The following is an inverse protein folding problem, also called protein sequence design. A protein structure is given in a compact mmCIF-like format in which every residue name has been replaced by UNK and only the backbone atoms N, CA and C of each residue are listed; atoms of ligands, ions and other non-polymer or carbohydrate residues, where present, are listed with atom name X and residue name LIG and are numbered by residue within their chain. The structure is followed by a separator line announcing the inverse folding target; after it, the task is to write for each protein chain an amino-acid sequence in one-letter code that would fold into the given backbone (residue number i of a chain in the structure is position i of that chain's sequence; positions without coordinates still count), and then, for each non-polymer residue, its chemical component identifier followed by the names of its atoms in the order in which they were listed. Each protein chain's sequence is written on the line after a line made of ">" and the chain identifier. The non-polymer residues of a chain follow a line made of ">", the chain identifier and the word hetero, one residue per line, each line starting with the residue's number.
data_IF_373901795813
#
_entry.id   IF_373901795813
#
_cell.length_a   1.000
_cell.length_b   1.000
_cell.length_c   1.000
_cell.angle_alpha   90.00
_cell.angle_beta   90.00
_cell.angle_gamma   90.00
#
_symmetry.space_group_name_H-M   'P 1'
#
loop_
_entity.id
_entity.type
_entity.pdbx_description
1 polymer ?
#
# COMPACT_ATOMS: atom_id res chain seq x y z
N UNK A 1 -17.43 -19.03 -2.27
CA UNK A 1 -15.93 -18.72 -1.94
C UNK A 1 -15.02 -19.77 -2.24
N UNK A 2 -14.10 -18.35 -2.46
CA UNK A 2 -12.82 -18.96 -3.58
C UNK A 2 -11.28 -18.55 -2.55
N UNK A 3 -10.52 -19.40 -1.83
CA UNK A 3 -9.68 -19.20 -0.88
C UNK A 3 -8.47 -19.94 -1.64
N UNK A 4 -7.26 -18.72 -1.41
CA UNK A 4 -6.13 -18.67 -2.10
C UNK A 4 -5.28 -17.94 -1.16
N UNK A 5 -4.00 -17.80 -1.23
CA UNK A 5 -2.95 -17.81 -0.43
C UNK A 5 -2.49 -16.21 0.06
N UNK A 6 -3.35 -15.60 -1.01
CA UNK A 6 -3.51 -14.14 -0.22
C UNK A 6 -4.72 -13.39 0.01
N UNK A 7 -5.62 -14.19 0.08
CA UNK A 7 -7.28 -13.95 0.44
C UNK A 7 -7.76 -14.69 -0.12
N UNK A 8 -9.55 -14.18 0.48
CA UNK A 8 -10.19 -15.29 0.00
C UNK A 8 -11.67 -14.32 -0.41
N UNK A 9 -11.98 -15.15 -1.56
CA UNK A 9 -13.32 -13.72 -2.07
C UNK A 9 -14.64 -14.53 -1.69
N UNK A 10 -15.49 -13.61 -1.10
CA UNK A 10 -16.84 -14.05 -0.76
C UNK A 10 -17.66 -13.28 -1.75
N UNK A 11 -18.91 -14.35 -2.23
CA UNK A 11 -20.00 -13.72 -3.23
C UNK A 11 -21.20 -14.53 -2.56
N UNK A 12 -22.24 -13.43 -2.71
CA UNK A 12 -23.71 -14.11 -1.67
C UNK A 12 -24.72 -13.32 -3.00
N UNK A 13 -25.94 -13.48 -2.16
CA UNK A 13 -27.00 -12.85 -2.95
C UNK A 13 -27.03 -11.35 -2.99
N UNK A 14 -26.23 -10.81 -1.34
CA UNK A 14 -26.26 -9.41 -1.34
C UNK A 14 -25.25 -9.14 -2.08
N UNK A 15 -23.87 -9.37 -2.87
CA UNK A 15 -23.04 -8.87 -3.55
C UNK A 15 -23.89 -8.63 -4.96
N UNK A 16 -24.77 -9.35 -5.58
CA UNK A 16 -25.40 -8.74 -6.94
C UNK A 16 -26.67 -7.64 -6.60
N UNK A 17 -26.49 -7.11 -5.57
CA UNK A 17 -26.90 -5.59 -5.32
C UNK A 17 -26.08 -4.74 -5.03
N UNK A 18 -26.08 -3.53 -5.49
CA UNK A 18 -25.24 -2.49 -4.92
C UNK A 18 -25.21 -1.90 -3.38
N UNK A 19 -25.99 -1.84 -2.65
CA UNK A 19 -26.46 -1.36 -1.22
C UNK A 19 -25.97 -2.38 -0.25
N UNK A 20 -26.32 -3.77 -0.27
CA UNK A 20 -26.86 -4.62 0.93
C UNK A 20 -25.19 -5.26 1.26
N UNK A 21 -24.55 -4.67 2.47
CA UNK A 21 -23.42 -5.20 3.01
C UNK A 21 -23.67 -6.92 3.59
N UNK A 22 -22.50 -8.02 2.82
CA UNK A 22 -22.53 -9.27 3.34
C UNK A 22 -22.60 -9.21 5.22
N UNK A 23 -22.87 -10.03 5.43
CA UNK A 23 -23.18 -10.89 6.85
C UNK A 23 -22.21 -11.35 7.64
N UNK A 24 -21.70 -10.90 8.99
CA UNK A 24 -20.75 -11.35 9.64
C UNK A 24 -20.08 -12.67 9.29
N UNK A 25 -21.08 -13.61 9.37
CA UNK A 25 -21.38 -15.01 8.85
C UNK A 25 -21.10 -15.27 7.88
N UNK A 26 -20.40 -14.68 6.50
CA UNK A 26 -20.56 -15.31 5.45
C UNK A 26 -18.81 -15.09 4.95
N UNK A 27 -18.09 -14.19 6.44
CA UNK A 27 -16.25 -14.73 5.90
C UNK A 27 -16.35 -15.41 6.63
N UNK A 28 -14.89 -16.07 5.84
CA UNK A 28 -14.26 -17.30 6.45
C UNK A 28 -13.43 -17.30 7.93
N UNK A 29 -13.42 -16.35 8.83
CA UNK A 29 -12.79 -15.67 9.58
C UNK A 29 -13.31 -14.97 10.40
N UNK A 30 -13.69 -15.51 12.17
CA UNK A 30 -14.34 -14.74 12.99
C UNK A 30 -13.86 -14.26 13.99
N UNK A 31 -14.15 -13.40 14.90
CA UNK A 31 -13.56 -12.52 15.32
C UNK A 31 -13.27 -13.23 16.62
N UNK A 32 -11.86 -13.39 17.29
CA UNK A 32 -11.83 -14.11 17.88
C UNK A 32 -10.69 -14.01 19.32
N UNK A 33 -10.03 -13.04 18.75
CA UNK A 33 -8.96 -12.07 19.70
C UNK A 33 -9.89 -10.51 20.23
N UNK A 34 -9.55 -10.32 21.20
CA UNK A 34 -10.36 -8.51 21.36
C UNK A 34 -8.58 -7.87 21.91
N UNK A 35 -7.95 -8.40 22.36
CA UNK A 35 -6.55 -7.82 23.41
C UNK A 35 -5.74 -7.23 22.21
N UNK A 36 -5.50 -6.02 22.28
CA UNK A 36 -4.32 -5.69 21.02
C UNK A 36 -2.70 -6.35 20.85
N UNK A 37 -2.77 -6.59 19.90
CA UNK A 37 -1.17 -7.17 19.99
C UNK A 37 -0.22 -6.63 19.06
N UNK A 38 0.97 -6.48 19.11
CA UNK A 38 1.78 -6.12 18.33
C UNK A 38 2.66 -6.92 17.54
N UNK A 39 2.65 -6.47 16.64
CA UNK A 39 3.63 -7.76 15.48
C UNK A 39 4.65 -6.62 14.93
N UNK A 40 5.67 -6.98 14.22
CA UNK A 40 6.35 -6.65 13.11
C UNK A 40 6.79 -7.44 12.20
N UNK A 41 6.51 -7.02 11.26
CA UNK A 41 6.84 -7.19 9.55
C UNK A 41 8.54 -6.80 9.48
N UNK A 42 9.31 -7.99 8.92
CA UNK A 42 10.53 -7.40 8.26
C UNK A 42 10.93 -7.55 6.58
N UNK A 43 11.06 -6.35 5.70
CA UNK A 43 11.24 -6.31 4.78
C UNK A 43 12.52 -6.05 3.82
N UNK A 44 13.23 -6.90 3.12
CA UNK A 44 14.54 -6.83 2.26
C UNK A 44 14.60 -6.47 0.93
N UNK A 45 15.12 -5.50 0.65
CA UNK A 45 14.54 -5.11 -0.44
C UNK A 45 13.04 -5.24 -1.78
N UNK A 46 12.41 -4.74 -0.25
CA UNK A 46 10.85 -5.01 -0.76
C UNK A 46 9.82 -6.33 -0.81
N UNK A 47 10.64 -7.63 0.04
CA UNK A 47 10.67 -8.66 -0.14
C UNK A 47 10.04 -8.69 1.55
N UNK A 48 9.11 -9.61 1.84
CA UNK A 48 8.68 -10.04 3.21
C UNK A 48 9.70 -10.89 3.76
N UNK A 49 10.61 -10.77 4.49
CA UNK A 49 11.45 -11.46 4.59
C UNK A 49 11.12 -11.70 6.44
N UNK A 50 10.50 -11.70 6.83
CA UNK A 50 10.01 -12.06 8.48
C UNK A 50 8.74 -11.49 9.06
N UNK A 51 8.45 -12.41 9.81
CA UNK A 51 7.34 -11.87 10.51
C UNK A 51 8.20 -12.02 12.26
N UNK A 52 7.89 -11.01 13.09
CA UNK A 52 8.13 -10.42 14.16
C UNK A 52 9.28 -11.53 14.66
N UNK A 53 10.47 -10.97 13.91
CA UNK A 53 11.77 -11.36 13.84
C UNK A 53 12.60 -13.08 13.39
N UNK A 54 11.28 -13.62 12.77
CA UNK A 54 11.92 -15.15 12.59
C UNK A 54 11.92 -14.95 11.05
N UNK A 55 12.86 -15.39 10.79
CA UNK A 55 13.20 -15.61 8.55
C UNK A 55 12.50 -16.57 8.26
N UNK A 56 11.94 -16.40 7.31
CA UNK A 56 10.89 -17.74 6.19
C UNK A 56 10.96 -16.97 4.85
N UNK A 57 10.46 -18.54 4.38
CA UNK A 57 10.45 -18.23 2.88
C UNK A 57 9.17 -16.84 3.00
N UNK A 58 8.83 -15.74 1.80
CA UNK A 58 7.55 -14.83 1.50
C UNK A 58 6.62 -16.04 1.53
N UNK A 59 6.59 -16.89 1.09
CA UNK A 59 5.21 -17.47 1.01
C UNK A 59 4.70 -17.92 2.48
N UNK A 60 6.01 -18.56 3.33
CA UNK A 60 5.34 -18.73 4.69
C UNK A 60 5.21 -17.51 6.13
N UNK A 61 5.86 -16.56 5.56
CA UNK A 61 5.39 -15.47 5.98
C UNK A 61 3.91 -15.21 6.19
N UNK A 62 3.57 -15.06 4.62
CA UNK A 62 2.22 -14.89 4.39
C UNK A 62 1.13 -15.82 5.27
N UNK A 63 1.65 -17.00 4.98
CA UNK A 63 0.68 -17.93 5.83
C UNK A 63 0.75 -17.56 7.83
N UNK A 64 1.68 -17.11 7.95
CA UNK A 64 1.97 -17.25 9.88
C UNK A 64 1.02 -15.57 10.01
N UNK A 65 1.33 -14.80 9.01
CA UNK A 65 0.50 -13.43 9.48
C UNK A 65 -0.76 -13.60 9.27
N UNK A 66 -1.28 -14.73 8.14
CA UNK A 66 -2.89 -14.70 8.03
C UNK A 66 -3.69 -15.61 8.94
N UNK A 67 -2.61 -16.56 10.02
CA UNK A 67 -3.12 -17.17 10.55
C UNK A 67 -3.19 -15.87 12.06
N UNK A 68 -2.57 -15.01 12.31
CA UNK A 68 -2.14 -14.15 13.36
C UNK A 68 -3.64 -13.62 13.12
N UNK A 69 -3.72 -12.79 11.95
CA UNK A 69 -4.37 -11.12 11.61
C UNK A 69 -6.06 -11.79 11.24
N UNK A 70 -6.07 -12.65 11.07
CA UNK A 70 -7.67 -13.52 10.66
C UNK A 70 -7.98 -13.55 11.58
N UNK A 71 -8.05 -14.11 12.75
CA UNK A 71 -8.49 -14.03 14.32
C UNK A 71 -8.78 -12.63 14.99
N UNK A 72 -8.00 -11.33 14.34
CA UNK A 72 -8.88 -10.15 14.42
C UNK A 72 -10.12 -9.75 13.87
N UNK A 73 -10.37 -10.66 12.72
CA UNK A 73 -11.13 -10.36 11.31
C UNK A 73 -10.74 -9.01 10.37
N UNK A 74 -9.50 -9.13 10.45
CA UNK A 74 -9.00 -7.48 9.75
C UNK A 74 -9.37 -8.20 7.86
N UNK A 75 -9.36 -7.22 7.28
CA UNK A 75 -9.20 -6.84 5.46
C UNK A 75 -10.43 -7.65 5.27
N UNK A 76 -11.53 -7.03 5.56
CA UNK A 76 -12.20 -7.67 5.13
C UNK A 76 -13.19 -6.16 4.43
N UNK A 77 -13.73 -6.27 3.50
CA UNK A 77 -14.49 -5.19 2.42
C UNK A 77 -15.16 -5.50 1.05
N UNK A 78 -16.07 -4.80 0.81
CA UNK A 78 -16.45 -5.39 -0.45
C UNK A 78 -16.11 -4.61 -2.09
N UNK A 79 -15.26 -4.98 -3.13
CA UNK A 79 -14.84 -4.11 -4.07
C UNK A 79 -15.93 -4.35 -5.07
N UNK A 80 -16.04 -3.26 -5.60
CA UNK A 80 -16.63 -3.46 -7.25
C UNK A 80 -15.79 -3.11 -8.23
N UNK A 81 -15.53 -4.10 -9.08
CA UNK A 81 -14.38 -3.67 -10.44
C UNK A 81 -14.64 -3.98 -11.55
N UNK A 82 -14.02 -3.38 -12.64
CA UNK A 82 -14.73 -4.05 -14.06
C UNK A 82 -13.97 -5.37 -14.44
N UNK A 83 -14.91 -6.15 -14.74
CA UNK A 83 -14.55 -7.26 -15.30
C UNK A 83 -13.80 -6.72 -17.13
N UNK A 84 -13.20 -7.99 -17.51
CA UNK A 84 -12.31 -7.87 -18.74
C UNK A 84 -13.79 -8.04 -20.02
N UNK A 85 -15.05 -8.66 -19.47
CA UNK A 85 -16.04 -8.83 -20.06
C UNK A 85 -17.01 -7.29 -20.39
N UNK A 86 -16.37 -6.49 -19.80
CA UNK A 86 -17.00 -4.72 -19.57
C UNK A 86 -18.49 -5.15 -18.37
N UNK A 87 -18.83 -5.68 -17.85
CA UNK A 87 -19.78 -6.11 -16.74
C UNK A 87 -19.00 -5.56 -15.23
N UNK A 88 -19.63 -4.63 -14.30
CA UNK A 88 -19.21 -4.61 -13.42
C UNK A 88 -19.35 -5.60 -11.87
N UNK A 89 -18.46 -5.94 -11.69
CA UNK A 89 -18.66 -7.14 -10.66
C UNK A 89 -18.43 -6.83 -8.94
N UNK A 90 -18.95 -7.29 -8.07
CA UNK A 90 -19.03 -7.01 -6.94
C UNK A 90 -18.99 -8.08 -5.96
N UNK A 91 -18.07 -7.91 -5.38
CA UNK A 91 -17.49 -9.26 -4.47
C UNK A 91 -17.10 -9.04 -2.98
N UNK A 92 -17.31 -9.61 -2.10
CA UNK A 92 -16.85 -9.99 -1.04
C UNK A 92 -15.50 -9.89 -0.86
N UNK A 93 -14.79 -9.48 -0.04
CA UNK A 93 -12.84 -10.32 0.45
C UNK A 93 -12.71 -10.33 1.94
N UNK A 94 -11.96 -10.89 2.22
CA UNK A 94 -11.08 -11.33 3.88
C UNK A 94 -9.83 -11.60 3.35
N UNK A 95 -8.71 -10.85 2.97
CA UNK A 95 -7.31 -10.56 3.24
C UNK A 95 -6.20 -10.06 4.03
N UNK A 96 -6.42 -10.66 4.95
CA UNK A 96 -5.89 -10.09 6.23
C UNK A 96 -4.35 -9.79 6.04
N UNK A 97 -3.43 -10.66 5.82
CA UNK A 97 -2.43 -10.80 5.52
C UNK A 97 -1.80 -9.61 4.42
N UNK A 98 -2.50 -9.82 3.35
CA UNK A 98 -2.08 -9.08 1.89
C UNK A 98 -2.48 -7.38 2.37
N UNK A 99 -3.49 -7.32 2.85
CA UNK A 99 -4.32 -5.98 3.40
C UNK A 99 -2.85 -5.25 4.45
N UNK A 100 -2.03 -6.31 5.24
CA UNK A 100 -1.30 -5.54 6.39
C UNK A 100 0.22 -5.38 5.79
N UNK A 101 0.57 -6.38 4.82
CA UNK A 101 1.64 -6.59 4.27
C UNK A 101 1.67 -5.26 3.11
N UNK A 102 0.87 -5.08 2.17
CA UNK A 102 0.70 -3.66 1.13
C UNK A 102 0.84 -2.80 2.23
N UNK A 103 -0.22 -2.27 3.03
CA UNK A 103 -0.02 -1.03 3.88
C UNK A 103 1.05 -1.30 4.56
N UNK A 104 2.10 -1.70 5.41
CA UNK A 104 3.13 -1.67 5.91
C UNK A 104 4.56 -1.84 5.30
N UNK A 105 4.28 -2.45 3.75
CA UNK A 105 5.31 -2.21 2.76
C UNK A 105 5.13 -0.83 2.07
N UNK A 106 4.20 0.11 1.93
CA UNK A 106 4.28 1.32 1.75
C UNK A 106 4.42 2.10 2.67
N UNK A 107 4.61 1.79 3.74
CA UNK A 107 4.95 2.68 4.83
C UNK A 107 6.04 2.76 4.61
N UNK A 108 6.77 1.63 4.63
CA UNK A 108 8.76 1.76 4.59
C UNK A 108 8.75 2.57 3.14
N UNK A 109 8.09 2.10 2.08
CA UNK A 109 8.71 2.74 0.77
C UNK A 109 8.51 4.68 1.06
N UNK A 110 7.46 4.95 1.78
CA UNK A 110 7.59 6.57 1.42
C UNK A 110 8.43 6.66 3.22
N UNK A 111 9.22 5.62 3.53
CA UNK A 111 10.37 6.50 4.30
C UNK A 111 11.82 6.16 3.67
N UNK A 112 11.60 5.03 2.92
CA UNK A 112 13.19 4.87 2.14
C UNK A 112 13.23 5.65 0.51
N UNK A 113 11.96 5.90 0.02
CA UNK A 113 11.38 6.56 -1.58
C UNK A 113 11.75 7.64 -1.51
N UNK A 114 12.36 8.30 -2.48
CA UNK A 114 11.93 9.61 -3.27
C UNK A 114 10.30 9.80 -3.40
N UNK A 115 10.07 11.51 -2.99
CA UNK A 115 9.07 11.53 -3.86
C UNK A 115 8.54 11.33 -5.03
N UNK A 116 9.48 11.30 -5.87
CA UNK A 116 9.21 10.76 -7.16
C UNK A 116 9.65 9.66 -7.80
N UNK A 117 9.98 8.68 -6.66
CA UNK A 117 10.03 7.52 -7.11
C UNK A 117 8.87 6.65 -6.73
N UNK A 118 7.89 7.02 -4.99
CA UNK A 118 6.86 6.87 -4.94
C UNK A 118 6.18 6.92 -6.12
N UNK A 119 6.01 8.20 -6.33
CA UNK A 119 4.85 8.79 -7.39
C UNK A 119 4.48 7.86 -8.65
N UNK A 120 6.00 7.37 -9.18
CA UNK A 120 6.15 6.89 -10.52
C UNK A 120 5.58 5.41 -10.07
N UNK A 121 6.47 5.12 -8.92
CA UNK A 121 6.02 3.36 -8.26
C UNK A 121 4.93 2.93 -8.47
N UNK A 122 3.93 4.11 -7.86
CA UNK A 122 2.25 3.57 -7.33
C UNK A 122 1.57 3.78 -8.48
N UNK A 123 1.92 4.99 -9.76
CA UNK A 123 1.13 4.90 -11.12
C UNK A 123 1.67 3.59 -11.55
N UNK A 124 2.96 3.13 -11.79
CA UNK A 124 3.26 1.83 -12.68
C UNK A 124 2.90 0.76 -12.16
N UNK A 125 2.72 0.49 -10.53
CA UNK A 125 2.38 -1.08 -10.27
C UNK A 125 0.71 -0.71 -10.31
N UNK A 126 -0.01 0.19 -10.50
CA UNK A 126 -1.70 0.33 -11.03
C UNK A 126 -1.37 -0.53 -12.48
N UNK A 127 -0.96 -0.23 -13.33
CA UNK A 127 -0.84 -0.45 -14.97
C UNK A 127 -0.21 -2.15 -14.66
N UNK A 128 0.79 -2.62 -13.92
CA UNK A 128 1.49 -3.76 -13.28
C UNK A 128 0.14 -4.53 -13.11
N UNK A 129 -0.78 -4.50 -12.13
CA UNK A 129 -2.26 -5.33 -11.62
C UNK A 129 -2.93 -5.05 -12.47
N UNK A 130 -3.43 -3.99 -13.51
CA UNK A 130 -4.20 -4.24 -14.37
C UNK A 130 -3.54 -5.06 -15.48
N UNK A 131 -2.91 -5.07 -16.05
CA UNK A 131 -2.28 -5.90 -17.20
C UNK A 131 -2.42 -7.50 -16.57
N UNK A 132 -1.82 -7.73 -15.52
CA UNK A 132 -1.90 -9.07 -14.87
C UNK A 132 -3.64 -9.22 -14.54
N UNK A 133 -4.22 -8.42 -13.87
CA UNK A 133 -5.41 -9.04 -13.86
C UNK A 133 -6.11 -9.38 -15.22
N UNK A 134 -5.79 -8.87 -16.38
CA UNK A 134 -6.33 -9.25 -17.82
C UNK A 134 -5.94 -10.17 -18.97
N UNK A 135 -4.88 -10.77 -17.75
CA UNK A 135 -4.31 -11.87 -18.54
C UNK A 135 -3.17 -11.75 -19.19
N UNK A 136 -2.85 -10.54 -19.43
CA UNK A 136 -1.31 -9.71 -19.90
C UNK A 136 -0.29 -10.03 -19.40
N UNK A 137 0.52 -11.36 -18.60
CA UNK A 137 1.39 -11.50 -18.27
C UNK A 137 2.75 -11.29 -19.38
N UNK A 138 2.52 -12.13 -20.27
CA UNK A 138 3.69 -12.03 -21.63
C UNK A 138 3.53 -11.10 -22.27
N UNK A 139 3.05 -9.65 -21.79
CA UNK A 139 3.07 -8.70 -22.80
C UNK A 139 4.71 -8.00 -22.47
N UNK A 140 4.99 -7.87 -23.46
CA UNK A 140 6.74 -7.21 -23.07
C UNK A 140 6.92 -6.23 -22.31
N UNK A 141 6.10 -5.13 -22.08
CA UNK A 141 5.75 -3.86 -21.07
C UNK A 141 5.85 -4.47 -19.51
N UNK A 142 5.35 -5.68 -19.43
CA UNK A 142 5.16 -6.10 -18.25
C UNK A 142 6.75 -6.40 -17.67
N UNK A 143 7.55 -6.78 -18.85
CA UNK A 143 9.03 -6.26 -18.25
C UNK A 143 9.85 -5.48 -17.94
N UNK A 144 9.40 -4.21 -18.42
CA UNK A 144 9.82 -3.08 -18.36
C UNK A 144 9.00 -2.24 -16.90
N UNK A 145 7.83 -2.68 -16.80
CA UNK A 145 7.44 -2.54 -15.34
C UNK A 145 8.44 -3.35 -13.90
N UNK A 146 8.66 -4.44 -14.18
CA UNK A 146 9.08 -5.17 -12.98
C UNK A 146 10.36 -4.39 -13.18
N UNK A 147 11.44 -4.27 -14.71
CA UNK A 147 12.70 -4.00 -13.95
C UNK A 147 12.87 -2.06 -13.66
N UNK A 148 11.63 -1.60 -13.65
CA UNK A 148 11.05 -0.22 -12.77
C UNK A 148 10.89 -0.83 -11.65
N UNK A 149 10.15 -1.57 -10.91
CA UNK A 149 9.34 -1.53 -9.70
C UNK A 149 10.75 -2.39 -8.93
N UNK A 150 11.72 -3.06 -9.63
CA UNK A 150 12.87 -3.90 -8.59
C UNK A 150 13.75 -3.13 -8.67
N UNK A 151 13.84 -2.21 -9.64
CA UNK A 151 15.25 -1.16 -9.01
C UNK A 151 14.35 0.11 -8.24
N UNK A 152 13.51 0.20 -8.01
CA UNK A 152 12.89 1.01 -6.52
C UNK A 152 12.51 0.28 -5.40
N UNK A 153 13.02 -1.24 -5.64
CA UNK A 153 13.19 -2.07 -4.07
C UNK A 153 14.07 -1.77 -3.71
N UNK A 154 15.38 -1.49 -4.13
CA UNK A 154 16.79 -1.36 -4.12
C UNK A 154 17.11 -1.25 -2.06
N UNK A 155 16.19 -0.01 -2.14
CA UNK A 155 16.86 0.52 -0.80
C UNK A 155 15.64 0.33 -0.19
N UNK A 156 14.53 -0.03 -0.15
CA UNK A 156 13.31 -0.16 1.04
C UNK A 156 13.50 -2.29 1.68
N UNK A 157 14.22 -1.51 2.47
CA UNK A 157 14.72 -1.95 3.73
C UNK A 157 14.09 -2.06 5.21
N UNK A 158 13.77 -2.76 5.93
CA UNK A 158 13.97 -2.36 7.59
C UNK A 158 12.45 -3.52 7.96
N UNK A 159 12.02 -2.69 9.17
CA UNK A 159 11.00 -3.70 10.13
C UNK A 159 9.64 -2.21 10.20
N UNK A 160 8.57 -2.77 10.28
CA UNK A 160 7.69 -2.36 9.95
C UNK A 160 7.02 -2.66 11.50
N UNK A 161 6.13 -2.26 12.50
CA UNK A 161 5.77 -2.13 13.65
C UNK A 161 4.39 -1.70 13.39
N UNK A 162 3.43 -2.82 13.89
CA UNK A 162 2.19 -2.85 13.69
C UNK A 162 1.45 -3.11 15.08
N UNK A 163 0.23 -2.49 15.58
CA UNK A 163 -0.55 -3.36 16.36
C UNK A 163 -2.19 -3.67 15.69
N UNK A 164 -2.51 -4.70 16.03
CA UNK A 164 -3.49 -5.66 15.42
C UNK A 164 -4.16 -5.44 16.72
N UNK A 165 -6.01 -5.11 16.61
CA UNK A 165 -6.85 -4.29 17.77
C UNK A 165 -8.41 -5.25 16.74
N UNK A 166 -9.17 -5.40 17.09
CA UNK A 166 -10.59 -6.11 16.10
C UNK A 166 -11.03 -5.07 15.06
N UNK A 167 -11.15 -5.98 13.95
CA UNK A 167 -11.66 -5.69 12.59
C UNK A 167 -10.29 -4.21 11.99
N UNK A 168 -9.32 -4.27 12.62
CA UNK A 168 -8.57 -2.72 12.07
C UNK A 168 -7.08 -3.39 12.43
N UNK A 169 -6.04 -2.42 12.06
CA UNK A 169 -4.75 -2.60 12.41
C UNK A 169 -4.22 -1.04 12.57
N UNK A 170 -3.07 -0.46 13.41
CA UNK A 170 -2.16 0.44 13.15
C UNK A 170 -0.84 0.28 12.52
N UNK A 171 -0.02 1.09 11.77
CA UNK A 171 1.09 1.17 11.55
C UNK A 171 1.76 1.79 12.84
N UNK A 172 2.57 1.39 13.52
CA UNK A 172 2.68 2.44 14.54
C UNK A 172 4.16 3.19 14.16
N UNK A 173 5.37 2.72 13.11
CA UNK A 173 6.38 3.14 12.63
C UNK A 173 7.26 2.25 11.96
N UNK A 174 8.30 2.88 11.74
CA UNK A 174 9.63 1.46 10.85
C UNK A 174 11.07 1.76 11.58
N UNK A 175 11.52 1.00 11.23
CA UNK A 175 13.01 0.97 11.58
C UNK A 175 14.10 0.68 10.23
N UNK A 176 14.81 1.44 9.97
CA UNK A 176 15.66 1.48 8.31
C UNK A 176 16.63 2.16 8.62
N UNK A 177 17.69 1.50 8.02
CA UNK A 177 19.15 2.08 8.16
C UNK A 177 19.05 3.04 6.46
N UNK A 178 17.73 2.84 5.53
CA UNK A 178 17.42 3.66 4.35
C UNK A 178 16.59 4.60 4.67
N UNK A 179 16.22 5.22 6.19
CA UNK A 179 15.44 5.95 6.37
C UNK A 179 15.62 7.79 6.30
N UNK A 180 14.94 8.40 5.07
CA UNK A 180 15.57 9.97 4.90
C UNK A 180 14.57 10.59 5.74
N UNK A 181 14.20 9.96 6.81
CA UNK A 181 13.64 11.30 7.65
C UNK A 181 14.86 11.16 8.74
N UNK A 182 16.17 10.38 8.54
CA UNK A 182 17.75 10.32 9.18
C UNK A 182 18.53 11.41 8.15
N UNK A 183 18.02 12.33 7.98
CA UNK A 183 18.90 13.34 7.31
C UNK A 183 19.45 14.55 8.08
N UNK A 184 20.55 14.47 7.73
CA UNK A 184 21.83 15.97 8.37
C UNK A 184 20.97 17.36 7.63
N UNK A 185 20.17 17.78 7.10
CA UNK A 185 19.00 18.62 6.29
C UNK A 185 18.45 19.66 7.86
N UNK A 186 18.01 19.09 8.72
CA UNK A 186 17.06 19.31 9.52
C UNK A 186 16.02 18.44 9.84
N UNK A 187 15.23 18.84 10.91
CA UNK A 187 14.11 17.96 10.99
C UNK A 187 12.84 18.54 10.61
N UNK A 188 11.85 18.14 10.59
CA UNK A 188 10.44 18.44 9.89
C UNK A 188 9.56 19.96 10.94
N UNK A 189 9.75 21.38 10.18
CA UNK A 189 9.24 22.55 11.33
C UNK A 189 10.11 23.52 11.26
N UNK A 190 10.88 24.32 12.13
CA UNK A 190 11.37 25.43 12.78
C UNK A 190 13.05 25.49 12.49
N UNK A 191 13.55 24.05 12.42
CA UNK A 191 15.46 24.08 12.40
C UNK A 191 15.54 23.88 11.00
N UNK A 192 15.10 24.45 9.86
CA UNK A 192 15.96 24.18 8.78
C UNK A 192 17.23 25.00 8.73
N UNK A 193 18.57 24.27 8.04
CA UNK A 193 19.89 24.66 7.89
C UNK A 193 20.32 24.74 6.00
N UNK A 194 19.18 24.68 5.35
CA UNK A 194 19.29 24.45 3.63
C UNK A 194 18.88 25.14 3.30
N UNK A 195 17.78 25.89 3.23
CA UNK A 195 17.58 27.28 2.88
C UNK A 195 16.99 27.87 3.26
N UNK A 196 16.89 29.61 3.05
CA UNK A 196 16.10 30.72 3.66
C UNK A 196 14.98 31.36 3.05
N UNK A 197 14.21 32.11 3.84
CA UNK A 197 13.20 32.36 3.41
C UNK A 197 13.22 33.13 2.05
N UNK A 198 14.22 33.67 1.48
CA UNK A 198 14.63 34.39 0.46
C UNK A 198 14.60 33.50 -0.70
N UNK A 199 15.17 32.55 -0.52
CA UNK A 199 14.96 31.11 -1.28
C UNK A 199 13.70 30.87 -1.72
N UNK A 200 12.81 30.41 -0.67
CA UNK A 200 11.25 30.08 -0.43
C UNK A 200 10.64 31.12 -1.22
N UNK A 201 10.62 32.61 -0.80
CA UNK A 201 10.23 33.30 -1.55
C UNK A 201 10.59 33.47 -3.13
N UNK A 202 11.27 33.11 -3.48
CA UNK A 202 11.92 33.23 -4.96
C UNK A 202 11.56 31.88 -5.53
N UNK A 203 11.62 30.29 -5.10
CA UNK A 203 10.85 29.70 -5.24
C UNK A 203 9.59 29.67 -5.75
N UNK A 204 8.50 30.13 -4.83
CA UNK A 204 7.13 30.43 -5.23
C UNK A 204 6.77 31.50 -6.06
N UNK A 205 7.36 32.35 -6.04
CA UNK A 205 7.30 33.27 -7.42
C UNK A 205 7.52 32.63 -8.46
N UNK A 206 8.61 32.16 -8.66
CA UNK A 206 8.33 31.27 -9.99
C UNK A 206 7.76 30.13 -10.69
N UNK A 207 7.46 29.56 -9.25
CA UNK A 207 6.35 28.29 -9.23
C UNK A 207 5.08 28.73 -9.17
N UNK A 208 4.64 30.24 -8.86
CA UNK A 208 3.14 30.61 -9.15
C UNK A 208 3.10 31.13 -10.66
N UNK A 209 4.13 31.20 -11.70
CA UNK A 209 4.28 31.86 -12.90
C UNK A 209 3.28 30.90 -13.48
N UNK A 210 3.40 29.65 -13.92
CA UNK A 210 2.24 29.05 -14.86
C UNK A 210 0.73 29.19 -14.38
N UNK A 211 0.21 29.58 -13.15
CA UNK A 211 -0.94 29.74 -12.88
C UNK A 211 -1.54 30.84 -13.16
N UNK A 212 -0.90 32.09 -12.78
CA UNK A 212 -0.70 33.63 -13.39
C UNK A 212 -0.62 33.60 -15.31
N UNK A 213 -0.21 32.92 -15.80
CA UNK A 213 0.04 32.97 -17.24
C UNK A 213 -1.57 32.34 -17.52
N UNK A 214 -2.12 31.14 -17.01
CA UNK A 214 -3.36 30.47 -17.18
C UNK A 214 -4.14 31.44 -16.77
N UNK A 215 -4.33 31.89 -15.53
CA UNK A 215 -5.66 33.22 -14.98
C UNK A 215 -5.49 33.97 -16.32
N UNK A 216 -4.40 34.88 -16.96
CA UNK A 216 -4.49 35.97 -17.70
C UNK A 216 -4.87 35.76 -18.66
N UNK A 217 -5.00 34.16 -19.45
CA UNK A 217 -5.22 34.01 -20.79
C UNK A 217 -6.73 33.87 -20.66
N UNK A 218 -6.75 33.22 -19.71
CA UNK A 218 -8.69 33.03 -19.47
C UNK A 218 -9.30 34.10 -18.81
N UNK A 219 -9.07 35.52 -17.92
CA UNK A 219 -9.77 35.93 -17.48
C UNK A 219 -10.61 36.72 -18.27
N UNK A 220 -9.85 37.56 -19.60
CA UNK A 220 -9.88 38.69 -20.33
C UNK A 220 -10.93 37.93 -21.68
N UNK A 221 -11.30 37.08 -21.30
CA UNK A 221 -12.42 36.55 -22.29
C UNK A 221 -13.50 36.33 -21.83
#
# INVERSE_FOLDING_TARGET
>A
VNKGLWGTSVGGAETLTSEKPLPESAYPSQLLEKEPKQISLTFFKGELSAVNGKENSPKKNIEILENIASKYAIGRDIHVGDTIIGIKGRVGFEAAAALITIKAHHLLEKHTLSKWQLQHKDYLANWYGTHLHEGQYLEPVMRDLEAFLESSQKQVSGEVFITLHPYRFTLDGIKSENDLMNSSFGNYGEENKAWTSQDAKGFIKILSNAGKIYQHVNTEK
#
